data_IF_026241014908
#
_entry.id   IF_026241014908
#
_cell.length_a   1.000
_cell.length_b   1.000
_cell.length_c   1.000
_cell.angle_alpha   90.00
_cell.angle_beta   90.00
_cell.angle_gamma   90.00
#
_symmetry.space_group_name_H-M   'P 1'
#
loop_
_entity.id
_entity.type
_entity.pdbx_description
1 polymer ?
#
# COMPACT_ATOMS: atom_id res chain seq x y z
N UNK A 1 -15.40 57.52 32.27
CA UNK A 1 -14.01 56.46 32.25
C UNK A 1 -14.25 55.22 31.93
N UNK A 2 -13.77 54.78 30.63
CA UNK A 2 -13.89 53.69 29.50
C UNK A 2 -13.31 52.73 30.23
N UNK A 3 -13.63 51.52 30.28
CA UNK A 3 -13.11 50.25 30.43
C UNK A 3 -13.44 49.56 29.48
N UNK A 4 -12.13 49.00 28.94
CA UNK A 4 -12.59 47.74 27.74
C UNK A 4 -12.14 46.83 28.42
N UNK A 5 -13.74 45.84 27.80
CA UNK A 5 -13.76 44.56 28.03
C UNK A 5 -12.82 43.44 27.46
N UNK A 6 -12.07 42.58 28.02
CA UNK A 6 -11.01 42.08 27.16
C UNK A 6 -11.66 40.78 26.04
N UNK A 7 -11.41 40.96 24.52
CA UNK A 7 -11.88 40.11 24.20
C UNK A 7 -11.51 38.74 23.92
N UNK A 8 -12.77 38.14 24.35
CA UNK A 8 -12.13 36.36 24.55
C UNK A 8 -12.05 36.19 23.36
N UNK A 9 -10.93 35.78 22.61
CA UNK A 9 -10.43 35.19 20.91
C UNK A 9 -10.62 33.71 21.25
N UNK A 10 -11.71 33.49 20.90
CA UNK A 10 -11.78 31.93 20.88
C UNK A 10 -10.59 31.03 19.71
N UNK A 11 -9.83 30.19 20.24
CA UNK A 11 -9.51 29.63 19.71
C UNK A 11 -10.40 28.46 18.68
N UNK A 12 -11.04 28.45 17.92
CA UNK A 12 -11.48 27.28 17.18
C UNK A 12 -10.67 26.69 16.62
N UNK A 13 -10.66 25.31 17.65
CA UNK A 13 -9.97 24.16 16.77
C UNK A 13 -10.47 23.22 15.71
N UNK A 14 -10.19 23.62 14.76
CA UNK A 14 -10.50 23.23 13.51
C UNK A 14 -10.34 22.03 13.51
N UNK A 15 -10.80 20.71 14.41
CA UNK A 15 -10.68 19.16 14.12
C UNK A 15 -10.93 19.11 12.80
N UNK A 16 -9.82 19.32 11.35
CA UNK A 16 -9.73 18.43 10.37
C UNK A 16 -10.47 16.91 10.63
N UNK A 17 -12.07 17.03 10.16
CA UNK A 17 -12.22 15.58 10.04
C UNK A 17 -11.27 14.92 9.39
N UNK A 18 -10.35 14.44 9.15
CA UNK A 18 -9.19 13.32 8.35
C UNK A 18 -10.45 12.52 7.91
N UNK A 19 -11.25 12.72 6.90
CA UNK A 19 -11.83 11.32 6.30
C UNK A 19 -10.87 10.05 6.03
N UNK A 20 -11.66 9.82 6.88
CA UNK A 20 -11.01 8.16 6.88
C UNK A 20 -11.03 7.23 5.98
N UNK A 21 -9.94 8.19 4.80
CA UNK A 21 -10.02 7.28 4.08
C UNK A 21 -10.43 5.80 3.42
N UNK A 22 -11.00 4.73 2.92
CA UNK A 22 -11.59 3.82 2.85
C UNK A 22 -10.38 3.23 3.17
N UNK A 23 -10.08 2.16 4.67
CA UNK A 23 -8.93 1.43 5.26
C UNK A 23 -9.40 -0.08 4.77
N UNK A 24 -7.97 -0.87 4.07
CA UNK A 24 -7.86 -1.92 4.01
C UNK A 24 -6.90 -2.63 4.67
N UNK A 25 -7.44 -2.90 5.81
CA UNK A 25 -6.55 -3.24 6.80
C UNK A 25 -5.68 -4.78 6.81
N UNK A 26 -6.22 -5.36 5.94
CA UNK A 26 -5.92 -7.09 6.04
C UNK A 26 -5.86 -7.96 4.18
N UNK A 27 -5.34 -8.99 3.84
CA UNK A 27 -5.92 -9.83 2.92
C UNK A 27 -7.42 -9.30 2.55
N UNK A 28 -8.11 -9.38 1.56
CA UNK A 28 -9.49 -9.30 1.29
C UNK A 28 -10.33 -7.68 1.98
N UNK A 29 -9.59 -7.00 2.69
CA UNK A 29 -10.16 -5.82 2.90
C UNK A 29 -10.52 -6.00 4.38
N UNK A 30 -11.68 -4.63 5.18
CA UNK A 30 -11.93 -5.43 6.17
C UNK A 30 -12.60 -6.44 6.73
N UNK A 31 -13.61 -6.51 6.42
CA UNK A 31 -14.36 -8.20 6.12
C UNK A 31 -13.59 -9.00 5.53
N UNK A 32 -12.56 -9.25 5.04
CA UNK A 32 -11.94 -10.30 4.32
C UNK A 32 -12.93 -10.77 2.84
N UNK A 33 -13.31 -9.84 2.86
CA UNK A 33 -14.70 -10.46 1.35
C UNK A 33 -14.17 -10.00 -0.07
N UNK A 34 -12.97 -9.18 -0.17
CA UNK A 34 -12.39 -8.19 -1.26
C UNK A 34 -13.46 -7.69 -2.01
N UNK A 35 -14.25 -6.75 -1.45
CA UNK A 35 -15.12 -5.98 -1.54
C UNK A 35 -14.92 -4.22 -0.89
N UNK A 36 -14.78 -3.25 -1.89
CA UNK A 36 -14.32 -1.86 -1.50
C UNK A 36 -14.97 -1.39 -2.04
N UNK A 37 -15.72 0.41 -1.20
CA UNK A 37 -16.60 1.08 -1.32
C UNK A 37 -16.41 2.35 -2.99
N UNK A 38 -15.50 1.81 -3.36
CA UNK A 38 -15.05 2.79 -4.50
C UNK A 38 -15.18 2.20 -5.84
N UNK A 39 -15.47 2.93 -7.04
CA UNK A 39 -15.30 2.87 -8.22
C UNK A 39 -14.21 3.06 -8.80
N UNK A 40 -13.23 1.76 -9.00
CA UNK A 40 -11.98 1.63 -9.51
C UNK A 40 -12.21 1.92 -11.31
N UNK A 41 -11.05 2.54 -11.67
CA UNK A 41 -10.79 1.66 -13.47
C UNK A 41 -10.98 0.31 -13.75
N UNK A 42 -11.63 0.52 -14.23
CA UNK A 42 -11.76 -1.25 -15.41
C UNK A 42 -11.13 -1.14 -16.39
N UNK A 43 -10.34 -0.45 -16.78
CA UNK A 43 -9.33 -0.63 -17.93
C UNK A 43 -8.08 -0.12 -17.21
N UNK A 44 -6.94 -0.71 -17.96
CA UNK A 44 -5.77 0.04 -17.53
C UNK A 44 -4.30 -0.29 -18.53
N UNK A 45 -3.73 0.48 -18.51
CA UNK A 45 -2.27 0.07 -19.20
C UNK A 45 -1.32 0.59 -18.49
N UNK A 46 -0.40 -0.81 -18.22
CA UNK A 46 0.92 -0.61 -17.49
C UNK A 46 1.58 0.31 -18.49
N UNK A 47 1.92 0.18 -19.70
CA UNK A 47 3.21 0.47 -20.39
C UNK A 47 2.94 2.17 -20.83
N UNK A 48 1.80 2.30 -21.14
CA UNK A 48 0.98 3.78 -21.37
C UNK A 48 1.17 4.46 -20.01
N UNK A 49 0.88 3.99 -18.87
CA UNK A 49 0.05 4.39 -18.02
C UNK A 49 -1.08 4.73 -18.38
N UNK A 50 -1.94 4.47 -18.88
CA UNK A 50 -3.17 4.62 -18.34
C UNK A 50 -3.64 4.34 -17.38
N UNK A 51 -4.75 5.10 -16.40
CA UNK A 51 -5.09 4.65 -15.10
C UNK A 51 -4.60 3.61 -13.91
N UNK A 52 -2.83 4.58 -14.09
CA UNK A 52 -1.56 3.95 -12.96
C UNK A 52 -1.11 5.23 -12.49
N UNK A 53 -1.57 5.62 -11.16
CA UNK A 53 -0.91 6.69 -10.50
C UNK A 53 -0.29 6.57 -10.02
N UNK A 54 0.98 5.40 -9.75
CA UNK A 54 2.45 5.70 -9.59
C UNK A 54 2.51 4.20 -9.84
N UNK A 55 3.99 4.39 -9.57
CA UNK A 55 5.11 2.91 -9.86
C UNK A 55 5.99 3.27 -8.65
N UNK A 56 6.26 1.93 -7.98
CA UNK A 56 7.50 2.17 -7.24
C UNK A 56 8.46 0.60 -7.24
N UNK A 57 9.31 0.93 -7.47
CA UNK A 57 10.48 -0.43 -7.35
C UNK A 57 10.20 -0.71 -6.20
N UNK A 58 10.64 -1.68 -5.58
CA UNK A 58 10.38 -2.62 -4.01
C UNK A 58 11.22 -3.74 -4.29
N UNK A 59 12.53 -3.65 -3.82
CA UNK A 59 13.55 -4.77 -3.67
C UNK A 59 12.97 -6.30 -3.05
N UNK A 60 13.35 -7.11 -3.88
CA UNK A 60 12.88 -8.36 -3.22
C UNK A 60 11.25 -8.87 -4.01
N UNK A 61 11.11 -10.60 -3.55
CA UNK A 61 9.99 -10.72 -4.21
C UNK A 61 8.39 -10.66 -3.05
N UNK A 62 7.93 -9.77 -3.32
CA UNK A 62 6.19 -9.80 -2.58
C UNK A 62 5.31 -10.74 -3.03
N UNK A 63 4.61 -11.57 -2.27
CA UNK A 63 3.20 -12.67 -2.43
C UNK A 63 2.16 -11.92 -2.01
N UNK A 64 2.38 -11.02 -1.01
CA UNK A 64 1.34 -10.17 0.21
C UNK A 64 0.53 -9.57 -0.68
N UNK A 65 -0.56 -9.34 0.16
CA UNK A 65 -2.10 -8.15 -0.58
C UNK A 65 -1.41 -6.99 0.31
N UNK A 66 -1.27 -5.62 -0.50
CA UNK A 66 -1.01 -4.00 0.05
C UNK A 66 -2.06 -3.90 1.44
N UNK A 67 -1.42 -3.59 2.14
CA UNK A 67 -2.25 -2.57 3.84
C UNK A 67 -2.36 -1.46 3.11
N UNK A 68 -3.85 -0.64 2.80
CA UNK A 68 -3.78 0.76 3.04
C UNK A 68 -4.27 1.26 4.43
N UNK A 69 -3.76 1.73 4.87
CA UNK A 69 -3.99 2.83 6.08
C UNK A 69 -3.83 3.95 6.34
N UNK A 70 -4.32 5.17 6.43
CA UNK A 70 -5.07 6.54 5.87
C UNK A 70 -4.28 6.76 4.94
N UNK A 71 -2.67 7.75 5.01
CA UNK A 71 -2.37 8.15 3.79
C UNK A 71 -1.00 7.25 3.64
N UNK A 72 -1.15 6.01 3.85
CA UNK A 72 0.23 5.08 3.79
C UNK A 72 -0.23 3.30 3.25
N UNK A 73 0.70 2.76 2.32
CA UNK A 73 0.23 1.57 1.67
C UNK A 73 1.08 1.04 2.08
N UNK A 74 1.26 -0.54 2.92
CA UNK A 74 2.47 -1.16 3.42
C UNK A 74 2.53 -2.32 2.48
N UNK A 75 3.78 -3.04 2.04
CA UNK A 75 3.93 -3.99 1.62
C UNK A 75 4.93 -4.28 1.97
N UNK A 76 4.74 -6.25 2.30
CA UNK A 76 6.06 -6.96 2.80
C UNK A 76 6.87 -7.61 1.33
N UNK A 77 8.12 -7.71 1.63
CA UNK A 77 8.65 -8.33 0.97
C UNK A 77 9.97 -9.49 1.01
N UNK A 78 10.46 -10.42 0.48
CA UNK A 78 11.69 -11.03 1.01
C UNK A 78 12.48 -11.02 0.20
N UNK A 79 13.67 -10.45 0.85
CA UNK A 79 14.86 -10.05 -0.09
C UNK A 79 16.12 -10.85 0.09
N UNK A 80 16.27 -11.44 -1.48
CA UNK A 80 17.26 -12.83 -1.22
C UNK A 80 18.77 -12.12 -0.78
N UNK A 81 19.64 -12.51 0.36
CA UNK A 81 21.32 -12.25 0.37
C UNK A 81 22.19 -12.44 -0.61
N UNK A 82 21.43 -13.43 -2.03
CA UNK A 82 22.41 -14.00 -2.58
C UNK A 82 22.10 -12.91 -4.16
N UNK A 83 21.69 -11.72 -3.84
CA UNK A 83 21.33 -10.85 -4.79
C UNK A 83 21.03 -11.67 -6.08
N UNK A 84 20.02 -12.73 -6.47
CA UNK A 84 19.71 -12.70 -7.49
C UNK A 84 18.09 -13.30 -6.84
N UNK A 85 17.20 -12.64 -6.70
CA UNK A 85 15.63 -12.68 -6.78
C UNK A 85 15.40 -13.33 -8.63
N UNK A 86 15.00 -14.54 -7.84
CA UNK A 86 14.08 -15.34 -8.82
C UNK A 86 12.74 -14.38 -9.54
N UNK A 87 12.69 -14.48 -10.54
CA UNK A 87 11.49 -13.54 -11.45
C UNK A 87 10.12 -14.34 -11.03
N UNK A 88 8.86 -13.36 -10.40
CA UNK A 88 7.54 -13.88 -10.40
C UNK A 88 7.50 -15.10 -11.35
N UNK A 89 7.08 -16.40 -10.63
CA UNK A 89 6.66 -17.12 -11.50
C UNK A 89 4.65 -17.32 -11.59
N UNK A 90 4.24 -16.66 -12.78
CA UNK A 90 3.32 -15.90 -13.19
C UNK A 90 2.20 -17.71 -13.39
N UNK A 91 1.20 -17.99 -13.79
CA UNK A 91 0.23 -18.62 -14.16
C UNK A 91 -0.69 -19.95 -13.12
N UNK A 92 -1.43 -20.81 -13.95
CA UNK A 92 -1.80 -21.83 -13.13
C UNK A 92 -1.45 -23.22 -12.69
N UNK A 93 -1.69 -23.28 -11.56
CA UNK A 93 -0.60 -24.89 -11.18
C UNK A 93 -0.47 -25.90 -12.09
N UNK A 94 -1.41 -25.94 -13.01
CA UNK A 94 -1.25 -27.24 -14.08
C UNK A 94 0.14 -26.11 -15.07
N UNK A 95 0.16 -24.78 -15.31
CA UNK A 95 0.97 -24.44 -16.53
C UNK A 95 2.60 -24.26 -15.13
N UNK A 96 2.33 -24.23 -13.95
CA UNK A 96 3.87 -23.45 -13.49
C UNK A 96 4.00 -24.96 -12.22
N UNK A 97 3.22 -26.06 -12.65
CA UNK A 97 3.28 -27.16 -11.22
C UNK A 97 3.10 -26.46 -9.85
N UNK A 98 3.57 -27.87 -8.79
CA UNK A 98 3.31 -27.75 -7.52
C UNK A 98 4.50 -27.71 -6.95
N UNK A 99 5.82 -27.84 -7.39
CA UNK A 99 6.67 -28.14 -6.79
C UNK A 99 7.41 -27.09 -5.90
N UNK A 100 8.10 -27.17 -4.58
CA UNK A 100 8.83 -26.59 -3.75
C UNK A 100 9.80 -25.52 -4.62
N UNK A 101 9.66 -23.84 -3.59
CA UNK A 101 10.98 -23.50 -4.37
C UNK A 101 12.37 -24.16 -4.37
N UNK A 102 13.33 -23.87 -5.31
CA UNK A 102 14.63 -24.74 -5.23
C UNK A 102 15.53 -23.57 -4.74
N UNK A 103 15.14 -21.91 -4.07
CA UNK A 103 15.94 -21.07 -3.56
C UNK A 103 16.09 -21.65 -1.91
N UNK A 104 16.92 -21.77 -1.79
CA UNK A 104 17.25 -22.03 -0.45
C UNK A 104 18.51 -21.09 0.33
N UNK A 105 18.39 -19.85 -0.45
CA UNK A 105 19.38 -18.92 0.17
C UNK A 105 18.39 -18.26 1.46
N UNK A 106 19.46 -17.61 2.41
CA UNK A 106 18.74 -16.72 3.12
C UNK A 106 18.19 -15.21 2.97
N UNK A 107 16.90 -15.04 3.51
CA UNK A 107 16.36 -14.08 3.36
C UNK A 107 15.82 -12.83 4.03
N UNK A 108 16.52 -11.60 3.73
CA UNK A 108 15.96 -10.71 4.33
C UNK A 108 14.28 -10.36 4.48
N UNK A 109 13.39 -10.56 5.57
CA UNK A 109 12.32 -9.95 5.11
C UNK A 109 11.95 -8.53 5.99
N UNK A 110 11.38 -7.55 4.39
CA UNK A 110 11.00 -6.32 5.03
C UNK A 110 10.21 -5.80 4.71
N UNK A 111 9.25 -4.56 5.39
CA UNK A 111 8.04 -4.21 5.42
C UNK A 111 8.45 -2.63 4.25
N UNK A 112 7.97 -2.49 3.79
CA UNK A 112 7.86 -1.41 3.38
C UNK A 112 6.47 -0.36 3.73
N UNK A 113 6.89 1.02 4.02
CA UNK A 113 5.67 1.95 3.96
C UNK A 113 5.87 2.89 2.83
N UNK A 114 4.79 3.09 2.11
CA UNK A 114 4.93 3.89 0.96
C UNK A 114 3.49 5.02 1.33
N UNK A 115 4.01 6.23 1.02
CA UNK A 115 3.08 7.26 0.84
C UNK A 115 1.82 7.07 -0.26
N UNK A 116 0.74 7.20 0.02
CA UNK A 116 -0.30 6.50 -0.80
C UNK A 116 -0.94 7.56 -2.05
N UNK A 117 -0.21 8.66 -1.74
CA UNK A 117 -0.42 10.19 -3.07
C UNK A 117 0.91 10.14 -4.07
N UNK A 118 2.03 9.53 -3.74
CA UNK A 118 3.31 9.61 -4.45
C UNK A 118 3.51 8.13 -5.00
N UNK A 119 3.48 7.03 -4.14
CA UNK A 119 3.94 5.77 -4.22
C UNK A 119 5.52 5.81 -3.66
N UNK A 120 6.03 7.54 -2.67
CA UNK A 120 7.30 7.12 -2.44
C UNK A 120 7.12 6.15 -0.93
N UNK A 121 8.42 5.74 -1.01
CA UNK A 121 8.84 4.58 0.15
C UNK A 121 9.47 5.64 1.33
N UNK A 122 8.49 5.79 2.62
CA UNK A 122 8.72 6.61 3.72
C UNK A 122 10.05 5.99 4.77
#
# INVERSE_FOLDING_TARGET
MKTPLPALVGCILLAGSASLAAQWPSFRGGSASGVGSGNPPVTWDLAAGTNVAWKTAILGLGHSSPIVWGDRVYVTTAVSTNGREAAPVTGTMEVVGVAMARDMSEHEWRLYALDRATGKIL
#
